data_IF_726286494937
#
_entry.id   IF_726286494937
#
_cell.length_a   1.000
_cell.length_b   1.000
_cell.length_c   1.000
_cell.angle_alpha   90.00
_cell.angle_beta   90.00
_cell.angle_gamma   90.00
#
_symmetry.space_group_name_H-M   'P 1'
#
loop_
_entity.id
_entity.type
_entity.pdbx_description
1 polymer ?
#
# COMPACT_ATOMS: atom_id res chain seq x y z
N UNK A 1 21.16 -12.07 -51.46
CA UNK A 1 19.35 -11.71 -50.90
C UNK A 1 19.32 -12.86 -49.97
N UNK A 2 19.09 -14.06 -49.70
CA UNK A 2 18.88 -14.86 -49.15
C UNK A 2 19.53 -14.59 -47.89
N UNK A 3 21.42 -14.47 -47.25
CA UNK A 3 21.53 -14.87 -46.15
C UNK A 3 21.37 -13.25 -45.62
N UNK A 4 21.09 -12.13 -45.89
CA UNK A 4 20.74 -11.21 -45.20
C UNK A 4 19.31 -11.59 -44.46
N UNK A 5 18.65 -12.11 -45.52
CA UNK A 5 16.99 -12.24 -45.03
C UNK A 5 16.98 -13.37 -43.59
N UNK A 6 17.96 -14.40 -43.72
CA UNK A 6 17.64 -15.30 -42.75
C UNK A 6 18.33 -14.81 -41.54
N UNK A 7 19.54 -13.80 -41.43
CA UNK A 7 20.34 -13.03 -40.37
C UNK A 7 19.22 -11.83 -39.73
N UNK A 8 18.19 -10.89 -40.43
CA UNK A 8 17.55 -10.47 -40.15
C UNK A 8 15.93 -10.98 -39.61
N UNK A 9 15.73 -12.40 -39.76
CA UNK A 9 15.43 -13.03 -39.39
C UNK A 9 15.09 -13.64 -37.89
N UNK A 10 16.39 -13.75 -37.56
CA UNK A 10 16.84 -14.27 -36.30
C UNK A 10 17.29 -13.23 -35.44
N UNK A 11 17.51 -12.10 -35.84
CA UNK A 11 17.62 -11.03 -35.32
C UNK A 11 16.44 -10.46 -34.69
N UNK A 12 15.41 -10.72 -35.11
CA UNK A 12 14.34 -10.72 -35.04
C UNK A 12 13.45 -11.57 -34.05
N UNK A 13 13.78 -12.29 -33.89
CA UNK A 13 13.18 -13.51 -33.16
C UNK A 13 13.90 -13.20 -31.81
N UNK A 14 15.14 -12.81 -31.99
CA UNK A 14 16.08 -12.92 -30.90
C UNK A 14 15.66 -11.45 -29.71
N UNK A 15 15.51 -10.23 -31.03
CA UNK A 15 14.88 -9.22 -30.24
C UNK A 15 13.85 -9.66 -29.47
N UNK A 16 12.53 -10.25 -30.33
CA UNK A 16 11.21 -10.16 -29.43
C UNK A 16 11.65 -11.81 -28.21
N UNK A 17 12.32 -12.90 -27.86
CA UNK A 17 12.41 -13.47 -27.33
C UNK A 17 13.09 -12.72 -26.23
N UNK A 18 13.68 -11.75 -26.53
CA UNK A 18 14.84 -11.01 -25.35
C UNK A 18 13.32 -10.13 -24.73
N UNK A 19 12.75 -9.63 -25.26
CA UNK A 19 12.04 -8.40 -25.34
C UNK A 19 10.57 -9.20 -24.26
N UNK A 20 10.02 -10.11 -24.55
CA UNK A 20 9.75 -10.82 -23.60
C UNK A 20 10.04 -11.88 -22.27
N UNK A 21 11.09 -12.10 -22.92
CA UNK A 21 11.84 -12.65 -21.50
C UNK A 21 11.93 -11.16 -20.30
N UNK A 22 12.84 -10.39 -20.83
CA UNK A 22 12.47 -9.03 -20.19
C UNK A 22 11.41 -8.48 -19.68
N UNK A 23 10.35 -8.68 -20.26
CA UNK A 23 9.24 -8.05 -20.22
C UNK A 23 7.96 -8.39 -19.02
N UNK A 24 8.41 -10.11 -18.67
CA UNK A 24 8.11 -10.74 -17.86
C UNK A 24 8.41 -10.21 -16.44
N UNK A 25 9.48 -9.77 -16.39
CA UNK A 25 10.30 -9.33 -14.76
C UNK A 25 9.46 -7.94 -14.55
N UNK A 26 9.16 -7.31 -15.58
CA UNK A 26 8.27 -6.04 -15.49
C UNK A 26 6.78 -6.05 -14.32
N UNK A 27 6.79 -4.84 -13.96
CA UNK A 27 6.26 -4.58 -12.31
C UNK A 27 5.10 -3.90 -13.50
N UNK A 28 3.99 -4.16 -13.70
CA UNK A 28 2.79 -3.58 -14.29
C UNK A 28 2.01 -2.65 -13.29
N UNK A 29 1.22 -1.49 -13.82
CA UNK A 29 0.43 -0.58 -13.09
C UNK A 29 -0.80 -0.58 -13.54
N UNK A 30 -1.95 -1.00 -13.40
CA UNK A 30 -3.47 -0.96 -13.61
C UNK A 30 -3.80 0.57 -13.17
N UNK A 31 -4.68 1.71 -13.75
CA UNK A 31 -5.48 2.34 -13.01
C UNK A 31 -6.67 2.02 -13.04
N UNK A 32 -7.49 1.61 -11.91
CA UNK A 32 -8.74 1.05 -12.12
C UNK A 32 -9.96 2.63 -11.34
N UNK A 33 -11.07 2.33 -12.01
CA UNK A 33 -11.94 3.08 -11.28
C UNK A 33 -13.04 2.57 -10.82
N UNK A 34 -13.19 2.48 -9.61
CA UNK A 34 -14.81 1.36 -9.13
C UNK A 34 -15.70 2.14 -8.73
N UNK A 35 -16.94 2.02 -8.84
CA UNK A 35 -18.03 2.89 -8.20
C UNK A 35 -18.70 1.53 -7.12
N UNK A 36 -18.66 2.29 -6.51
CA UNK A 36 -19.45 1.83 -5.46
C UNK A 36 -21.33 2.76 -5.62
N UNK A 37 -21.98 1.67 -6.02
CA UNK A 37 -23.18 2.18 -6.00
C UNK A 37 -24.38 2.68 -4.91
N UNK A 38 -24.29 1.85 -3.67
CA UNK A 38 -24.55 1.98 -2.77
C UNK A 38 -24.44 3.44 -1.98
N UNK A 39 -23.18 3.63 -2.07
CA UNK A 39 -22.40 4.71 -1.43
C UNK A 39 -22.43 6.05 -2.26
N UNK A 40 -22.26 5.54 -3.40
CA UNK A 40 -22.81 6.65 -4.86
C UNK A 40 -21.12 7.23 -4.30
N UNK A 41 -20.45 6.66 -4.48
CA UNK A 41 -18.94 6.65 -4.49
C UNK A 41 -17.69 6.33 -5.30
N UNK A 42 -16.69 6.94 -6.13
CA UNK A 42 -15.43 6.74 -7.36
C UNK A 42 -14.83 5.87 -5.85
N UNK A 43 -14.28 4.96 -6.41
CA UNK A 43 -13.14 3.90 -5.31
C UNK A 43 -11.76 4.27 -6.47
N UNK A 44 -11.02 5.13 -6.54
CA UNK A 44 -9.64 4.91 -7.61
C UNK A 44 -9.04 4.00 -6.75
N UNK A 45 -8.27 2.78 -7.60
CA UNK A 45 -7.26 1.97 -7.08
C UNK A 45 -6.05 2.06 -8.08
N UNK A 46 -4.39 2.02 -7.98
CA UNK A 46 -3.73 1.39 -8.67
C UNK A 46 -3.05 0.11 -8.28
N UNK A 47 -3.29 -0.83 -9.31
CA UNK A 47 -2.98 -1.65 -8.82
C UNK A 47 -1.69 -2.61 -9.70
N UNK A 48 -0.78 -2.74 -8.99
CA UNK A 48 0.73 -3.38 -9.63
C UNK A 48 0.97 -4.78 -9.02
N UNK A 49 1.39 -4.90 -10.08
CA UNK A 49 1.83 -6.53 -9.92
C UNK A 49 3.11 -7.22 -11.01
N UNK A 50 3.69 -8.22 -10.60
CA UNK A 50 4.99 -8.41 -11.44
C UNK A 50 4.70 -9.63 -12.13
N UNK A 51 4.96 -9.12 -13.55
CA UNK A 51 3.91 -9.96 -14.85
C UNK A 51 4.07 -11.81 -14.48
N UNK A 52 5.16 -11.74 -14.30
CA UNK A 52 5.61 -13.31 -13.95
C UNK A 52 5.14 -14.18 -12.66
N UNK A 53 4.51 -13.10 -11.67
CA UNK A 53 4.22 -13.71 -10.59
C UNK A 53 2.43 -13.82 -10.90
N UNK A 54 1.85 -12.60 -12.00
CA UNK A 54 0.29 -12.58 -11.98
C UNK A 54 0.43 -14.01 -13.06
N UNK A 55 1.07 -14.27 -14.23
CA UNK A 55 1.05 -15.38 -14.91
C UNK A 55 1.28 -16.83 -13.74
N UNK A 56 1.80 -16.65 -13.00
CA UNK A 56 1.97 -18.31 -12.28
C UNK A 56 0.61 -18.19 -11.43
N UNK A 57 0.30 -16.97 -11.02
CA UNK A 57 -0.87 -17.28 -10.33
C UNK A 57 -1.93 -17.37 -10.95
N UNK A 58 -2.21 -16.83 -12.11
CA UNK A 58 -3.28 -17.23 -13.46
C UNK A 58 -3.36 -18.48 -13.85
N UNK A 59 -2.04 -19.10 -13.72
CA UNK A 59 -1.88 -20.82 -14.05
C UNK A 59 -2.39 -21.07 -12.78
N UNK A 60 -2.93 -21.12 -11.69
CA UNK A 60 -2.82 -21.82 -10.40
C UNK A 60 -1.73 -22.52 -9.92
N UNK A 61 -0.37 -21.97 -10.33
CA UNK A 61 0.64 -22.15 -9.60
C UNK A 61 0.86 -21.91 -8.04
N UNK A 62 0.41 -20.80 -7.93
CA UNK A 62 0.74 -19.93 -6.78
C UNK A 62 -1.11 -18.98 -6.31
N UNK A 63 -0.79 -18.63 -5.13
CA UNK A 63 -1.06 -17.42 -5.24
C UNK A 63 -0.73 -15.78 -4.68
N UNK A 64 -1.23 -14.63 -4.71
CA UNK A 64 -0.29 -13.27 -4.38
C UNK A 64 -0.95 -13.23 -3.45
N UNK A 65 0.36 -12.85 -2.44
CA UNK A 65 0.11 -12.70 -1.15
C UNK A 65 -0.75 -10.72 -1.77
N UNK A 66 -1.62 -9.98 -0.90
CA UNK A 66 -2.22 -9.29 -1.09
C UNK A 66 -1.84 -8.01 -0.19
N UNK A 67 -0.95 -6.80 -1.01
CA UNK A 67 -1.22 -5.42 -0.01
C UNK A 67 -2.21 -4.38 -0.78
N UNK A 68 -2.19 -3.65 0.40
CA UNK A 68 -3.27 -2.64 0.15
C UNK A 68 -2.20 -1.53 0.51
N UNK A 69 -2.03 -0.13 -0.08
CA UNK A 69 -1.69 1.19 0.52
C UNK A 69 -2.37 1.93 0.34
N UNK A 70 -2.46 2.77 1.53
CA UNK A 70 -3.63 4.04 1.65
C UNK A 70 -2.63 5.35 1.70
N UNK A 71 -3.04 6.30 0.85
CA UNK A 71 -2.40 7.50 0.70
C UNK A 71 -2.40 8.61 2.08
N UNK A 72 -1.44 8.58 1.96
CA UNK A 72 -1.14 10.49 3.31
C UNK A 72 -2.30 11.60 3.02
N UNK A 73 -3.13 12.38 3.17
CA UNK A 73 -4.04 13.31 3.43
C UNK A 73 -3.37 14.60 2.05
N UNK A 74 -4.32 14.78 1.11
CA UNK A 74 -3.66 15.47 0.38
C UNK A 74 -2.40 15.07 -0.95
N UNK A 75 -2.05 13.24 -0.93
CA UNK A 75 -1.31 12.81 -1.80
C UNK A 75 -2.40 11.69 -2.44
N UNK A 76 -1.53 11.70 -4.16
CA UNK A 76 -2.42 10.51 -4.62
C UNK A 76 -1.88 9.11 -4.40
N UNK A 77 -3.11 8.15 -4.41
CA UNK A 77 -2.86 7.25 -4.29
C UNK A 77 -1.66 6.31 -5.38
N UNK A 78 -1.48 7.02 -6.14
CA UNK A 78 -0.06 6.69 -7.50
C UNK A 78 1.37 7.01 -6.80
N UNK A 79 1.26 8.06 -5.49
CA UNK A 79 2.64 8.86 -5.79
C UNK A 79 3.16 7.90 -4.34
N UNK A 80 2.67 6.52 -4.47
CA UNK A 80 3.62 5.60 -3.19
C UNK A 80 4.18 4.35 -4.12
N UNK A 81 4.56 4.65 -5.44
CA UNK A 81 5.18 3.92 -6.28
C UNK A 81 5.72 2.93 -6.32
N UNK A 82 7.17 3.60 -5.02
CA UNK A 82 8.57 3.15 -4.59
C UNK A 82 7.61 1.93 -3.68
N UNK A 83 7.02 2.10 -3.14
CA UNK A 83 6.26 0.79 -1.93
C UNK A 83 5.42 -0.01 -2.63
N UNK A 84 4.86 0.72 -3.88
CA UNK A 84 4.05 -0.70 -4.73
C UNK A 84 4.55 -1.56 -5.56
N UNK A 85 6.30 -1.08 -6.25
CA UNK A 85 7.21 -1.81 -6.78
C UNK A 85 7.85 -2.65 -5.76
N UNK A 86 8.42 -2.04 -4.67
CA UNK A 86 9.27 -3.24 -3.25
C UNK A 86 8.20 -4.23 -3.38
N UNK A 87 6.47 -3.97 -2.91
CA UNK A 87 6.03 -5.20 -2.42
C UNK A 87 5.72 -5.88 -3.86
N UNK A 88 5.47 -5.27 -4.92
CA UNK A 88 5.29 -6.27 -6.84
C UNK A 88 5.99 -6.61 -6.46
N UNK A 89 7.57 -6.18 -6.58
CA UNK A 89 8.85 -7.15 -7.09
C UNK A 89 8.84 -8.48 -5.95
N UNK A 90 8.47 -8.10 -4.97
CA UNK A 90 8.60 -9.61 -3.74
C UNK A 90 7.47 -10.48 -4.42
N UNK A 91 6.71 -10.39 -5.09
CA UNK A 91 5.50 -11.15 -5.59
C UNK A 91 4.03 -11.22 -5.18
N UNK A 92 3.77 -9.42 -4.50
CA UNK A 92 2.58 -8.89 -3.96
C UNK A 92 1.43 -9.00 -5.00
N UNK A 93 0.43 -8.51 -4.87
CA UNK A 93 -0.50 -7.77 -5.45
C UNK A 93 -0.80 -6.93 -4.71
N UNK A 94 -1.04 -5.61 -5.41
CA UNK A 94 -0.64 -4.13 -4.54
C UNK A 94 -2.05 -3.87 -5.26
N UNK A 95 -2.70 -3.11 -3.99
CA UNK A 95 -3.68 -1.95 -4.85
C UNK A 95 -3.45 -0.52 -3.43
N UNK A 96 -3.02 0.41 -4.04
CA UNK A 96 -3.08 1.52 -3.78
C UNK A 96 -4.24 2.14 -4.05
N UNK A 97 -5.02 2.71 -2.74
CA UNK A 97 -6.41 3.42 -2.60
C UNK A 97 -6.90 4.61 -2.59
N UNK A 98 -7.62 5.42 -3.07
CA UNK A 98 -7.44 6.78 -3.29
C UNK A 98 -8.91 6.86 -2.15
N UNK A 99 -8.64 7.34 -0.99
CA UNK A 99 -9.60 7.24 0.29
C UNK A 99 -10.89 8.43 -0.19
N UNK A 100 -9.87 9.89 -0.19
CA UNK A 100 -10.65 10.65 -0.36
C UNK A 100 -11.23 11.48 -1.37
N UNK A 101 -12.17 12.22 -1.88
CA UNK A 101 -12.55 12.72 -3.10
C UNK A 101 -12.69 14.74 -2.91
N UNK A 102 -12.39 14.94 -4.04
CA UNK A 102 -12.51 16.40 -3.79
C UNK A 102 -13.54 17.26 -3.38
N UNK A 103 -14.80 16.01 -3.36
CA UNK A 103 -15.93 16.59 -2.72
C UNK A 103 -16.17 16.27 -1.15
N UNK A 104 -15.11 15.58 -0.54
CA UNK A 104 -15.35 15.07 0.30
C UNK A 104 -14.85 16.35 1.90
N UNK A 105 -15.44 16.46 2.77
CA UNK A 105 -15.09 17.70 3.70
C UNK A 105 -13.98 17.64 4.43
N UNK A 106 -13.34 18.97 4.19
CA UNK A 106 -11.53 18.67 4.51
C UNK A 106 -11.48 17.93 5.84
N UNK A 107 -9.96 17.12 6.20
CA UNK A 107 -9.84 16.68 6.92
C UNK A 107 -9.94 17.40 8.27
N UNK A 108 -10.45 17.05 9.48
CA UNK A 108 -10.28 18.58 10.43
C UNK A 108 -8.65 17.56 11.40
N UNK A 109 -8.33 18.91 11.76
CA UNK A 109 -6.91 18.64 12.78
C UNK A 109 -7.66 18.62 13.75
N UNK A 110 -7.30 18.05 14.91
CA UNK A 110 -7.49 18.20 16.61
C UNK A 110 -6.23 17.93 17.02
N UNK A 111 -5.43 18.15 17.59
CA UNK A 111 -4.41 17.75 18.33
C UNK A 111 -4.91 17.15 19.80
N UNK A 112 -4.15 16.31 20.19
CA UNK A 112 -4.50 15.75 21.88
C UNK A 112 -6.07 14.73 21.83
N UNK A 113 -6.79 14.48 21.04
CA UNK A 113 -7.53 13.71 21.17
C UNK A 113 -7.64 12.86 20.31
N UNK A 114 -7.38 11.64 20.32
CA UNK A 114 -8.01 10.15 19.54
C UNK A 114 -9.37 10.62 18.51
N UNK A 115 -9.11 10.16 17.60
CA UNK A 115 -10.08 10.09 16.53
C UNK A 115 -10.95 10.77 16.20
N UNK A 116 -10.99 12.21 16.91
CA UNK A 116 -11.79 13.15 17.38
C UNK A 116 -12.15 14.24 15.85
N UNK A 117 -13.23 14.18 15.37
CA UNK A 117 -13.27 14.87 13.75
C UNK A 117 -12.95 13.48 12.97
N UNK A 118 -12.24 12.76 12.92
CA UNK A 118 -11.73 11.50 12.52
C UNK A 118 -12.23 10.57 12.27
N UNK A 119 -12.92 9.70 13.03
CA UNK A 119 -13.26 8.87 13.13
C UNK A 119 -14.29 8.58 11.63
N UNK A 120 -15.14 9.18 10.73
CA UNK A 120 -15.72 9.29 9.83
C UNK A 120 -14.73 8.99 9.02
N UNK A 121 -14.08 10.25 8.59
CA UNK A 121 -12.77 9.67 7.66
C UNK A 121 -12.21 7.94 7.41
N UNK A 122 -12.07 7.57 8.77
CA UNK A 122 -11.46 6.16 8.72
C UNK A 122 -12.79 5.27 8.32
N UNK A 123 -13.81 5.26 9.12
CA UNK A 123 -15.08 4.16 8.42
C UNK A 123 -15.46 4.34 7.25
N UNK A 124 -14.97 5.65 6.28
CA UNK A 124 -15.20 5.90 4.98
C UNK A 124 -14.22 4.95 4.50
N UNK A 125 -13.28 5.01 4.98
CA UNK A 125 -12.35 4.29 4.19
C UNK A 125 -12.02 2.95 4.19
N UNK A 126 -12.17 2.62 5.84
CA UNK A 126 -12.64 1.04 5.60
C UNK A 126 -13.43 0.08 5.21
N UNK A 127 -14.51 1.16 4.38
CA UNK A 127 -15.80 0.89 3.54
C UNK A 127 -15.20 0.89 2.22
N UNK A 128 -14.21 1.81 1.67
CA UNK A 128 -13.08 1.85 0.83
C UNK A 128 -12.74 0.13 0.11
N UNK A 129 -11.78 0.29 1.48
CA UNK A 129 -11.04 -1.14 1.94
C UNK A 129 -11.91 -2.41 1.07
N UNK A 130 -12.87 -1.98 1.71
CA UNK A 130 -13.92 -3.37 1.66
C UNK A 130 -14.47 -3.76 0.35
N UNK A 131 -14.64 -2.92 0.02
CA UNK A 131 -14.87 -2.84 -1.70
C UNK A 131 -14.29 -3.08 -2.62
N UNK A 132 -13.16 -2.11 -2.43
CA UNK A 132 -12.17 -2.86 -3.75
C UNK A 132 -11.86 -3.58 -3.68
N UNK A 133 -11.30 -4.65 -2.34
CA UNK A 133 -11.29 -6.08 -2.24
C UNK A 133 -12.37 -6.38 -2.88
N UNK A 134 -13.19 -6.61 -2.73
CA UNK A 134 -14.51 -7.18 -3.14
C UNK A 134 -14.75 -7.27 -4.60
N UNK A 135 -14.38 -5.81 -5.28
CA UNK A 135 -14.12 -5.78 -6.39
C UNK A 135 -12.99 -6.32 -7.37
N UNK A 136 -12.08 -6.42 -7.09
CA UNK A 136 -10.42 -6.66 -6.94
C UNK A 136 -11.13 -8.30 -7.18
N UNK A 137 -11.63 -9.18 -5.94
CA UNK A 137 -11.69 -11.00 -5.88
C UNK A 137 -12.26 -11.09 -7.22
N UNK A 138 -12.92 -10.34 -8.09
CA UNK A 138 -13.70 -10.61 -9.41
C UNK A 138 -12.71 -10.54 -10.67
N UNK A 139 -11.98 -10.05 -10.49
CA UNK A 139 -10.46 -9.37 -11.45
C UNK A 139 -9.36 -10.29 -11.72
N UNK A 140 -9.09 -10.55 -9.85
CA UNK A 140 -7.85 -11.25 -9.53
C UNK A 140 -7.96 -12.09 -8.08
N UNK A 141 -8.95 -13.29 -8.96
CA UNK A 141 -9.52 -13.99 -7.78
C UNK A 141 -8.06 -15.12 -6.91
N UNK A 142 -7.17 -15.17 -7.93
CA UNK A 142 -5.80 -15.48 -7.28
C UNK A 142 -4.96 -15.18 -5.87
N UNK A 143 -5.31 -13.57 -5.72
CA UNK A 143 -4.80 -13.26 -5.17
C UNK A 143 -5.39 -13.46 -2.80
N UNK A 144 -4.60 -13.26 -2.27
CA UNK A 144 -4.87 -13.90 -0.51
C UNK A 144 -5.82 -12.66 0.04
N UNK A 145 -6.93 -12.85 0.03
CA UNK A 145 -7.30 -11.41 0.69
C UNK A 145 -7.63 -11.51 1.89
N UNK A 146 -7.56 -12.97 2.68
CA UNK A 146 -7.91 -13.04 4.10
C UNK A 146 -6.22 -12.81 4.96
N UNK A 147 -5.55 -12.71 4.88
CA UNK A 147 -4.15 -12.48 5.35
C UNK A 147 -3.75 -10.74 4.69
N UNK A 148 -4.18 -10.06 4.81
CA UNK A 148 -3.39 -8.97 4.13
C UNK A 148 -2.34 -8.16 4.83
N UNK A 149 -1.45 -7.34 3.73
CA UNK A 149 -0.68 -6.73 3.97
C UNK A 149 -1.34 -5.23 4.22
N UNK A 150 -1.15 -4.24 5.23
CA UNK A 150 -1.66 -2.89 5.23
C UNK A 150 0.08 -2.18 5.20
N UNK A 151 -0.51 -1.14 4.23
CA UNK A 151 0.58 0.21 4.13
C UNK A 151 -0.12 1.16 4.14
N UNK A 152 0.63 2.42 4.69
CA UNK A 152 0.05 3.33 4.55
C UNK A 152 0.57 4.64 5.46
N UNK A 153 0.79 5.96 4.84
CA UNK A 153 1.54 7.03 5.30
C UNK A 153 0.33 7.89 5.62
N UNK A 154 0.54 8.85 6.82
CA UNK A 154 -0.20 9.83 7.97
C UNK A 154 -1.39 9.67 7.91
N UNK A 155 -2.59 10.12 7.54
CA UNK A 155 -3.59 9.68 7.19
C UNK A 155 -3.68 8.07 7.13
N UNK A 156 -3.34 7.46 5.86
CA UNK A 156 -3.15 6.20 5.85
C UNK A 156 -2.93 5.31 6.34
N UNK A 157 -1.84 5.81 7.31
CA UNK A 157 -1.09 4.69 8.37
C UNK A 157 -2.26 5.01 9.45
N UNK A 158 -2.82 5.73 9.60
CA UNK A 158 -4.25 5.70 10.54
C UNK A 158 -5.85 5.02 10.58
N UNK A 159 -5.53 4.94 8.63
CA UNK A 159 -6.91 4.22 8.15
C UNK A 159 -6.20 2.86 8.16
N UNK A 160 -4.88 2.19 7.92
CA UNK A 160 -4.42 1.04 8.21
C UNK A 160 -4.50 0.63 9.91
N UNK A 161 -3.93 1.24 10.44
CA UNK A 161 -4.54 0.77 12.44
C UNK A 161 -5.64 0.80 12.25
N UNK A 162 -6.54 1.48 12.01
CA UNK A 162 -8.11 1.51 12.29
C UNK A 162 -8.53 0.02 11.85
N UNK A 163 -8.12 0.19 10.53
CA UNK A 163 -8.61 -1.19 9.96
C UNK A 163 -8.45 -2.44 10.47
N UNK A 164 -7.04 -2.43 10.79
CA UNK A 164 -6.93 -3.46 11.43
C UNK A 164 -7.35 -3.82 12.87
N UNK A 165 -7.48 -2.95 13.66
CA UNK A 165 -8.42 -2.54 15.03
C UNK A 165 -10.13 -3.40 14.54
N UNK A 166 -10.77 -3.31 13.45
CA UNK A 166 -11.93 -3.60 12.78
C UNK A 166 -11.92 -4.89 12.66
N UNK A 167 -10.87 -5.37 11.64
CA UNK A 167 -10.91 -6.60 10.98
C UNK A 167 -9.51 -7.63 11.97
N UNK A 168 -9.69 -7.90 12.70
CA UNK A 168 -8.17 -8.06 12.88
C UNK A 168 -8.05 -9.87 12.14
N UNK A 169 -9.17 -10.62 11.95
CA UNK A 169 -8.90 -11.59 11.19
C UNK A 169 -8.88 -11.37 10.02
N UNK A 170 -8.61 -10.43 9.10
CA UNK A 170 -8.39 -10.33 7.62
C UNK A 170 -6.56 -9.45 7.73
N UNK A 171 -6.06 -9.12 8.48
CA UNK A 171 -4.90 -8.30 8.34
C UNK A 171 -3.84 -9.45 9.27
N UNK A 172 -2.51 -9.43 8.61
CA UNK A 172 -1.53 -10.75 9.28
C UNK A 172 -0.39 -9.07 9.40
N UNK A 173 -0.29 -7.98 8.49
CA UNK A 173 0.87 -7.16 9.05
C UNK A 173 0.24 -5.88 8.34
N UNK A 174 0.94 -4.98 9.38
CA UNK A 174 0.93 -3.19 8.92
C UNK A 174 2.24 -2.42 8.79
N UNK A 175 2.69 -1.75 8.02
CA UNK A 175 3.67 -1.22 7.70
C UNK A 175 3.00 0.39 7.82
N UNK A 176 3.39 1.10 8.84
CA UNK A 176 2.82 2.55 8.61
C UNK A 176 4.59 3.83 8.90
N UNK A 177 4.34 4.71 7.67
CA UNK A 177 4.88 5.78 7.64
C UNK A 177 4.19 7.27 8.46
N UNK A 178 4.70 6.73 9.67
CA UNK A 178 4.10 8.08 10.52
C UNK A 178 3.21 8.36 10.65
N UNK A 179 1.90 7.72 11.06
CA UNK A 179 0.89 7.39 11.39
C UNK A 179 0.97 8.29 12.65
N UNK A 180 -0.60 8.98 12.91
CA UNK A 180 -0.20 10.08 14.21
C UNK A 180 -1.61 10.06 14.71
N UNK A 181 -2.51 9.58 14.72
CA UNK A 181 -3.77 9.45 15.57
C UNK A 181 -4.42 8.33 15.79
N UNK A 182 -4.08 7.18 15.31
CA UNK A 182 -4.71 5.84 15.51
C UNK A 182 -3.84 5.02 16.61
N UNK A 183 -4.36 5.06 17.39
CA UNK A 183 -3.35 3.70 18.52
C UNK A 183 -2.76 2.55 17.75
N UNK A 184 -1.70 2.10 17.68
CA UNK A 184 -0.75 0.94 17.36
C UNK A 184 -1.74 -0.46 18.31
N UNK A 185 -2.07 -1.59 17.25
CA UNK A 185 -2.71 -2.57 18.33
C UNK A 185 -1.61 -3.50 18.87
N UNK A 186 -1.45 -3.67 20.29
CA UNK A 186 -0.51 -3.60 21.11
C UNK A 186 -0.67 -5.42 22.02
N UNK A 187 -1.90 -6.46 21.10
CA UNK A 187 -2.00 -7.57 21.43
C UNK A 187 -1.29 -8.87 20.91
N UNK A 188 0.02 -8.33 20.50
CA UNK A 188 0.84 -9.22 19.36
C UNK A 188 0.67 -10.09 18.59
N UNK A 189 -1.09 -10.16 18.12
CA UNK A 189 -1.62 -10.74 17.13
C UNK A 189 -0.54 -10.47 15.68
N UNK A 190 -0.34 -9.05 15.59
CA UNK A 190 0.17 -8.72 14.01
C UNK A 190 1.50 -8.02 13.95
N UNK A 191 2.20 -8.46 12.98
CA UNK A 191 3.54 -7.77 12.82
C UNK A 191 3.29 -6.20 11.99
N UNK A 192 3.64 -5.48 12.80
CA UNK A 192 4.24 -4.05 12.98
C UNK A 192 5.52 -3.35 12.55
N UNK A 193 5.51 -2.56 11.28
CA UNK A 193 6.86 -1.80 11.08
C UNK A 193 6.03 -0.05 11.04
N UNK A 194 6.66 0.55 12.36
CA UNK A 194 6.65 2.12 12.02
C UNK A 194 7.77 2.65 11.75
N UNK A 195 7.89 3.18 10.55
CA UNK A 195 9.06 4.45 10.20
C UNK A 195 8.18 5.77 10.69
N UNK A 196 8.99 6.30 11.76
CA UNK A 196 8.73 7.71 12.12
C UNK A 196 9.57 8.77 11.78
N UNK A 197 8.96 9.79 11.37
CA UNK A 197 9.84 10.87 10.89
C UNK A 197 10.07 11.95 12.07
N UNK A 198 11.21 12.61 11.64
CA UNK A 198 11.30 13.79 12.82
C UNK A 198 10.73 15.23 12.45
N UNK A 199 10.15 15.42 12.09
CA UNK A 199 9.07 16.40 11.96
C UNK A 199 9.08 16.94 13.08
N UNK A 200 9.19 18.36 13.36
CA UNK A 200 8.15 18.81 14.58
C UNK A 200 7.18 19.51 14.00
N UNK A 201 6.59 19.69 12.87
CA UNK A 201 5.46 20.04 12.65
C UNK A 201 4.02 19.01 12.98
N UNK A 202 4.77 17.71 13.00
CA UNK A 202 3.68 16.57 12.39
C UNK A 202 3.92 15.90 13.63
N UNK A 203 3.54 16.35 14.94
CA UNK A 203 2.96 15.29 16.08
C UNK A 203 2.44 14.39 16.33
N UNK A 204 2.49 13.04 16.73
CA UNK A 204 2.04 12.30 17.21
C UNK A 204 1.10 12.77 18.51
N UNK A 205 -0.22 12.56 18.60
CA UNK A 205 -1.24 12.18 19.69
C UNK A 205 -0.67 11.19 20.83
N UNK A 206 -0.68 11.74 21.99
CA UNK A 206 -0.41 10.95 23.20
C UNK A 206 -1.02 9.86 23.19
N UNK A 207 -0.45 8.39 23.11
CA UNK A 207 -1.14 6.98 23.74
C UNK A 207 -0.88 6.58 21.93
N UNK A 208 -0.76 7.09 20.93
CA UNK A 208 -0.57 6.75 19.76
C UNK A 208 0.21 5.93 19.66
N UNK A 209 1.42 6.11 20.21
CA UNK A 209 2.98 4.95 19.74
C UNK A 209 3.04 4.31 21.26
N UNK A 210 3.34 2.91 21.71
CA UNK A 210 3.30 2.67 22.64
C UNK A 210 4.52 2.74 23.18
N UNK A 211 4.58 2.40 24.15
CA UNK A 211 5.98 2.40 25.49
C UNK A 211 6.99 0.96 24.71
N UNK A 212 8.52 1.67 24.93
CA UNK A 212 9.16 0.48 24.04
C UNK A 212 8.75 -1.07 24.50
N UNK A 213 8.63 -0.90 26.04
CA UNK A 213 8.57 -2.03 27.01
C UNK A 213 7.24 -2.97 25.88
N UNK A 214 5.89 -2.38 25.85
CA UNK A 214 4.81 -2.47 25.09
C UNK A 214 4.94 -2.96 23.72
N UNK A 215 5.92 -2.35 23.18
CA UNK A 215 6.00 -2.28 22.07
C UNK A 215 6.96 -3.54 21.52
N UNK A 216 7.76 -4.21 22.47
CA UNK A 216 9.05 -5.53 21.98
C UNK A 216 8.05 -6.36 22.63
N UNK A 217 7.34 -6.34 23.65
CA UNK A 217 6.49 -7.60 23.97
C UNK A 217 4.98 -7.98 22.58
N UNK A 218 5.05 -6.90 21.97
CA UNK A 218 3.95 -6.66 21.11
C UNK A 218 4.67 -6.97 19.47
N UNK A 219 5.74 -7.15 19.43
CA UNK A 219 6.58 -7.32 18.39
C UNK A 219 6.12 -6.30 16.93
N UNK A 220 6.30 -5.28 17.41
CA UNK A 220 6.20 -3.76 17.05
C UNK A 220 7.76 -3.00 16.45
N UNK A 221 7.82 -3.25 15.27
CA UNK A 221 9.22 -2.36 15.22
C UNK A 221 9.29 -1.20 14.78
N UNK A 222 9.62 0.00 15.50
CA UNK A 222 9.44 1.40 15.30
C UNK A 222 11.15 1.62 15.31
N UNK A 223 11.29 2.41 13.94
CA UNK A 223 12.24 3.18 12.78
C UNK A 223 12.14 4.19 12.90
N UNK A 224 13.25 4.71 13.79
CA UNK A 224 13.43 6.51 13.58
C UNK A 224 14.55 6.52 12.66
N UNK A 225 13.93 7.61 11.41
CA UNK A 225 14.29 7.99 10.55
C UNK A 225 14.78 9.15 10.49
N UNK A 226 15.63 10.12 9.49
CA UNK A 226 16.46 10.93 9.35
C UNK A 226 15.16 12.07 8.87
N UNK A 227 13.86 11.53 7.96
CA UNK A 227 12.92 12.28 7.44
C UNK A 227 12.49 13.16 7.97
N UNK A 228 11.67 14.30 6.73
CA UNK A 228 9.92 15.03 7.36
C UNK A 228 9.46 14.59 7.61
N UNK A 229 8.34 14.15 7.73
CA UNK A 229 6.91 13.34 7.40
C UNK A 229 6.23 13.56 5.93
N UNK A 230 6.33 14.67 4.83
CA UNK A 230 6.29 14.95 3.92
C UNK A 230 7.36 14.27 2.72
N UNK A 231 8.45 13.63 3.28
CA UNK A 231 9.41 12.82 2.41
C UNK A 231 9.04 11.53 2.31
N UNK A 232 7.95 10.99 3.03
CA UNK A 232 7.58 9.79 2.84
C UNK A 232 6.59 9.44 1.79
N UNK A 233 7.07 9.66 0.91
CA UNK A 233 6.03 9.38 -0.81
C UNK A 233 6.82 10.19 -1.67
N UNK A 234 6.66 9.41 -2.87
CA UNK A 234 7.56 9.39 -4.01
C UNK A 234 7.94 11.30 -4.36
N UNK A 235 7.30 12.19 -3.80
CA UNK A 235 7.53 13.32 -3.56
C UNK A 235 9.29 13.75 -2.68
N UNK A 236 9.05 12.69 -1.84
CA UNK A 236 10.72 12.69 -1.23
C UNK A 236 11.73 12.69 -1.59
N UNK A 237 12.80 12.71 -1.40
CA UNK A 237 14.17 12.27 -1.92
C UNK A 237 14.67 11.11 -2.16
N UNK A 238 15.44 10.31 -2.86
CA UNK A 238 15.49 8.62 -3.03
C UNK A 238 16.29 8.47 -1.68
N UNK A 239 16.78 9.20 -1.24
CA UNK A 239 17.43 8.32 -0.11
C UNK A 239 16.48 8.06 1.17
N UNK A 240 15.38 8.88 1.35
CA UNK A 240 14.38 8.59 2.57
C UNK A 240 13.62 7.78 1.70
N UNK A 241 13.17 7.38 0.45
CA UNK A 241 12.84 5.80 -0.28
C UNK A 241 13.50 4.93 0.14
N UNK A 242 15.21 4.95 -0.27
CA UNK A 242 15.60 3.60 -0.16
C UNK A 242 15.86 3.37 0.96
N UNK A 243 15.97 4.14 2.19
CA UNK A 243 16.12 3.61 3.40
C UNK A 243 14.37 3.24 4.09
N UNK A 244 13.56 3.37 2.96
CA UNK A 244 12.15 2.76 3.72
C UNK A 244 12.50 1.12 2.91
N UNK A 245 12.81 0.74 1.93
CA UNK A 245 12.82 -0.01 1.50
C UNK A 245 13.50 -1.02 1.14
N UNK A 246 14.80 -0.53 2.53
CA UNK A 246 15.70 -1.68 3.00
C UNK A 246 14.68 -2.43 4.06
#
# INVERSE_FOLDING_TARGET
MKKAIGVLGVLCVAFAGGYFALGKWGIKHDTLDFFDAKRHRSVAVDLAVRRDYEMKAGAGYEKLPFAIISQGNTVRNTEYSFLANVFAARGYLVASIQHDLPTDAPLITREGSLYVGRLRVYEQAEANILFAMDELKKIQPNAEYDHITLVGHSNGGDISMFFAQQHPELVKEVVTLDNLRVPFVTDGRLKILSFRSKDPNHKTDPGVLPIDKLAKEAGIDIVKTGAQHTDMSDRGPDSVKEGIET
#
